data_IF_076971322901
#
_entry.id   IF_076971322901
#
_cell.length_a   1.000
_cell.length_b   1.000
_cell.length_c   1.000
_cell.angle_alpha   90.00
_cell.angle_beta   90.00
_cell.angle_gamma   90.00
#
_symmetry.space_group_name_H-M   'P 1'
#
loop_
_entity.id
_entity.type
_entity.pdbx_description
1 polymer ?
#
# COMPACT_ATOMS: atom_id res chain seq x y z
N UNK A 1 -8.91 13.02 20.61
CA UNK A 1 -8.06 12.94 19.73
C UNK A 1 -7.27 12.53 19.34
N UNK A 2 -6.46 11.32 20.61
CA UNK A 2 -5.35 10.67 20.56
C UNK A 2 -5.31 9.39 19.11
N UNK A 3 -6.60 8.81 18.84
CA UNK A 3 -7.35 8.11 17.54
C UNK A 3 -7.19 8.78 16.66
N UNK A 4 -7.45 10.11 16.35
CA UNK A 4 -7.44 11.22 15.10
C UNK A 4 -5.43 11.57 14.51
N UNK A 5 -5.37 11.04 15.68
CA UNK A 5 -3.75 11.41 15.46
C UNK A 5 -3.09 9.92 14.89
N UNK A 6 -3.25 8.83 15.59
CA UNK A 6 -3.11 7.33 14.83
C UNK A 6 -3.68 7.84 13.63
N UNK A 7 -4.98 7.46 13.19
CA UNK A 7 -5.52 7.53 11.72
C UNK A 7 -4.59 8.41 10.91
N UNK A 8 -4.00 9.64 11.39
CA UNK A 8 -3.20 10.48 10.66
C UNK A 8 -1.79 10.45 10.16
N UNK A 9 -1.41 9.76 11.21
CA UNK A 9 -0.05 9.12 11.28
C UNK A 9 0.00 7.92 9.93
N UNK A 10 -1.00 7.26 9.93
CA UNK A 10 -1.09 5.84 9.68
C UNK A 10 -1.26 6.35 7.98
N UNK A 11 -2.42 7.74 7.88
CA UNK A 11 -2.34 8.15 6.62
C UNK A 11 -1.39 8.86 5.85
N UNK A 12 -1.15 9.64 6.63
CA UNK A 12 0.22 10.68 5.91
C UNK A 12 1.53 9.71 5.61
N UNK A 13 1.64 8.61 6.36
CA UNK A 13 2.60 7.36 6.18
C UNK A 13 2.36 6.67 4.81
N UNK A 14 0.98 6.34 4.43
CA UNK A 14 0.65 5.55 3.52
C UNK A 14 0.68 6.73 1.98
N UNK A 15 0.54 7.85 2.45
CA UNK A 15 0.15 9.01 1.66
C UNK A 15 1.87 9.58 0.87
N UNK A 16 2.78 9.12 1.73
CA UNK A 16 4.20 9.26 1.43
C UNK A 16 4.63 7.84 0.66
N UNK A 17 4.15 6.63 0.85
CA UNK A 17 4.23 5.66 0.42
C UNK A 17 3.83 6.55 -1.33
N UNK A 18 2.27 6.17 -1.12
CA UNK A 18 2.01 6.23 -2.46
C UNK A 18 2.77 8.10 -3.46
N UNK A 19 2.86 8.82 -2.89
CA UNK A 19 3.70 10.01 -3.52
C UNK A 19 5.25 10.51 -3.60
N UNK A 20 6.60 9.51 -2.67
CA UNK A 20 7.31 9.79 -2.65
C UNK A 20 7.94 11.55 -1.91
N UNK A 21 6.92 12.34 -1.32
CA UNK A 21 7.20 13.32 -0.96
C UNK A 21 7.53 13.84 0.39
N UNK A 22 8.29 13.81 0.68
CA UNK A 22 8.97 13.92 2.24
C UNK A 22 8.33 14.93 3.03
N UNK A 23 7.65 15.59 2.93
CA UNK A 23 6.52 16.62 3.57
C UNK A 23 5.62 15.50 4.81
N UNK A 24 5.02 14.50 4.00
CA UNK A 24 3.96 13.57 3.87
C UNK A 24 4.71 12.87 5.52
N UNK A 25 5.93 12.19 5.25
CA UNK A 25 6.70 11.34 6.08
C UNK A 25 6.65 12.26 7.40
N UNK A 26 7.56 13.54 7.30
CA UNK A 26 7.81 14.58 8.48
C UNK A 26 6.51 14.48 8.90
N UNK A 27 5.52 14.83 8.28
CA UNK A 27 4.01 15.11 9.21
C UNK A 27 3.65 13.81 10.06
N UNK A 28 3.77 12.26 9.43
CA UNK A 28 3.51 11.01 10.07
C UNK A 28 4.00 11.52 11.38
N UNK A 29 5.29 11.28 11.15
CA UNK A 29 6.25 11.48 12.34
C UNK A 29 5.91 12.69 13.28
N UNK A 30 5.51 13.49 12.84
CA UNK A 30 5.08 14.66 13.71
C UNK A 30 3.58 14.05 14.73
N UNK A 31 3.30 13.63 13.65
CA UNK A 31 1.34 12.91 13.98
C UNK A 31 1.64 11.92 15.88
N UNK A 32 2.72 10.84 15.05
CA UNK A 32 3.43 9.89 16.62
C UNK A 32 4.20 10.71 17.50
N UNK A 33 4.95 11.94 17.54
CA UNK A 33 5.06 12.60 18.70
C UNK A 33 4.22 12.79 19.90
N UNK A 34 3.22 13.20 19.33
CA UNK A 34 1.74 13.16 20.22
C UNK A 34 1.41 12.07 20.96
N UNK A 35 1.32 10.91 20.24
CA UNK A 35 1.19 10.06 21.14
C UNK A 35 2.24 8.88 21.79
N UNK A 36 3.41 9.69 22.06
CA UNK A 36 4.64 9.67 23.35
C UNK A 36 4.44 10.07 24.36
N UNK A 37 3.31 11.68 24.76
CA UNK A 37 3.21 12.23 25.25
C UNK A 37 2.81 11.28 26.64
N UNK A 38 3.24 11.39 28.09
CA UNK A 38 2.78 10.25 29.26
C UNK A 38 1.18 10.03 29.48
N UNK A 39 0.46 11.10 29.21
CA UNK A 39 -0.96 11.19 29.41
C UNK A 39 -2.10 10.78 28.26
N UNK A 40 -1.22 10.46 27.63
CA UNK A 40 -1.79 9.98 26.30
C UNK A 40 -1.37 8.42 26.32
N UNK A 41 0.09 8.14 26.41
CA UNK A 41 0.58 6.62 26.21
C UNK A 41 0.24 6.00 27.31
N UNK A 42 -0.16 6.40 28.51
CA UNK A 42 -0.87 5.35 29.58
C UNK A 42 -2.38 5.06 29.28
N UNK A 43 -2.74 5.85 28.00
CA UNK A 43 -3.98 5.68 27.80
C UNK A 43 -4.09 3.88 27.06
N UNK A 44 -4.39 2.59 28.04
CA UNK A 44 -4.75 1.35 26.93
C UNK A 44 -5.59 1.39 26.01
N UNK A 45 -6.57 1.94 26.13
CA UNK A 45 -7.88 1.63 25.14
C UNK A 45 -7.17 1.76 23.55
N UNK A 46 -5.82 2.90 23.53
CA UNK A 46 -5.11 3.43 22.35
C UNK A 46 -3.94 2.45 21.84
N UNK A 47 -3.33 2.20 22.68
CA UNK A 47 -1.68 1.26 22.39
C UNK A 47 -2.32 0.46 21.53
N UNK A 48 -3.03 -0.46 20.56
CA UNK A 48 -3.03 -1.19 19.51
C UNK A 48 -2.59 -0.31 18.42
N UNK A 49 -3.63 0.60 18.47
CA UNK A 49 -3.42 1.50 17.63
C UNK A 49 -2.29 2.42 17.33
N UNK A 50 -1.39 2.92 18.36
CA UNK A 50 -0.30 3.20 18.27
C UNK A 50 0.77 2.36 18.14
N UNK A 51 1.03 1.27 18.31
CA UNK A 51 1.58 0.08 18.19
C UNK A 51 1.23 -0.30 16.39
N UNK A 52 0.16 -0.15 15.88
CA UNK A 52 -0.11 -0.29 14.71
C UNK A 52 0.58 0.67 13.80
N UNK A 53 0.32 1.48 13.81
CA UNK A 53 1.16 2.74 13.28
C UNK A 53 2.67 2.99 13.42
N UNK A 54 3.15 2.79 14.64
CA UNK A 54 4.69 2.33 14.50
C UNK A 54 4.98 1.04 13.63
N UNK A 55 4.47 0.38 13.50
CA UNK A 55 4.93 -1.01 12.78
C UNK A 55 4.61 -0.96 11.50
N UNK A 56 4.07 0.48 10.58
CA UNK A 56 3.38 0.78 9.51
C UNK A 56 4.40 2.17 9.20
N UNK A 57 5.18 2.75 9.86
CA UNK A 57 6.32 3.66 9.54
C UNK A 57 7.46 2.70 9.66
N UNK A 58 7.60 1.97 9.80
CA UNK A 58 9.27 1.19 9.93
C UNK A 58 9.16 -0.06 8.75
N UNK A 59 7.90 -0.24 8.33
CA UNK A 59 7.49 -1.18 7.02
C UNK A 59 7.47 -0.58 5.89
N UNK A 60 7.54 -1.30 4.55
CA UNK A 60 6.92 -0.76 3.37
C UNK A 60 5.23 -1.16 3.17
N UNK A 61 4.11 -0.89 2.55
CA UNK A 61 3.69 -1.65 2.93
C UNK A 61 3.64 -2.61 1.16
N UNK A 62 3.09 -3.39 1.42
CA UNK A 62 2.32 -4.78 0.04
C UNK A 62 2.10 -3.61 -0.64
N UNK A 63 2.55 -3.95 -1.88
CA UNK A 63 2.05 -3.16 -3.40
C UNK A 63 1.51 -4.03 -4.01
N UNK A 64 0.20 -3.70 -4.35
CA UNK A 64 -0.97 -4.50 -5.98
C UNK A 64 -0.36 -3.68 -6.69
N UNK A 65 0.30 -4.33 -7.92
CA UNK A 65 0.45 -3.28 -8.97
C UNK A 65 -0.27 -4.06 -10.12
N UNK A 66 -0.85 -3.25 -11.05
CA UNK A 66 -1.69 -3.45 -12.53
C UNK A 66 -0.56 -3.27 -13.11
N UNK A 67 0.09 -3.74 -13.68
CA UNK A 67 0.90 -3.53 -15.18
C UNK A 67 -0.01 -3.47 -16.50
N UNK A 68 -0.21 -2.23 -17.22
CA UNK A 68 -1.27 -2.84 -18.47
C UNK A 68 -1.84 -1.14 -18.81
N UNK A 69 -2.01 -0.98 -20.14
CA UNK A 69 -2.62 0.30 -20.50
C UNK A 69 -4.36 0.39 -19.46
N UNK A 70 -4.56 2.00 -19.18
CA UNK A 70 -5.75 2.27 -19.00
C UNK A 70 -6.90 2.15 -20.26
N UNK A 71 -6.22 1.82 -21.49
CA UNK A 71 -7.30 1.62 -22.49
C UNK A 71 -7.59 0.00 -22.98
N UNK A 72 -6.81 -0.79 -22.20
CA UNK A 72 -6.65 -2.12 -22.29
C UNK A 72 -7.79 -2.90 -21.88
N UNK A 73 -8.88 -3.31 -22.29
CA UNK A 73 -10.03 -3.73 -21.67
C UNK A 73 -9.66 -5.05 -20.63
N UNK A 74 -8.58 -5.71 -21.17
CA UNK A 74 -8.31 -6.90 -19.80
C UNK A 74 -7.91 -6.29 -18.57
N UNK A 75 -6.91 -5.01 -18.86
CA UNK A 75 -6.45 -4.05 -17.68
C UNK A 75 -7.83 -3.77 -17.00
N UNK A 76 -8.54 -3.09 -17.54
CA UNK A 76 -10.20 -2.90 -17.03
C UNK A 76 -11.04 -4.12 -16.40
N UNK A 77 -10.58 -5.12 -16.90
CA UNK A 77 -11.48 -6.47 -16.03
C UNK A 77 -10.48 -6.70 -14.76
N UNK A 78 -9.31 -6.37 -14.68
CA UNK A 78 -8.39 -7.16 -13.91
C UNK A 78 -8.14 -5.93 -12.21
N UNK A 79 -8.29 -4.68 -12.39
CA UNK A 79 -8.44 -3.18 -11.71
C UNK A 79 -9.14 -3.76 -10.78
N UNK A 80 -11.08 -3.95 -10.93
CA UNK A 80 -11.93 -4.57 -9.93
C UNK A 80 -10.95 -5.39 -9.08
N UNK A 81 -10.55 -6.44 -9.62
CA UNK A 81 -10.15 -7.67 -8.45
C UNK A 81 -8.82 -7.14 -7.69
N UNK A 82 -7.72 -6.33 -8.17
CA UNK A 82 -6.50 -5.66 -7.61
C UNK A 82 -6.38 -5.14 -6.28
N UNK A 83 -8.08 -4.23 -6.55
CA UNK A 83 -8.50 -3.29 -5.07
C UNK A 83 -9.35 -4.32 -3.98
N UNK A 84 -9.64 -5.77 -4.10
CA UNK A 84 -9.89 -6.56 -3.26
C UNK A 84 -8.87 -7.15 -2.21
N UNK A 85 -7.95 -7.20 -2.29
CA UNK A 85 -6.91 -7.27 -1.36
C UNK A 85 -6.69 -7.12 -0.11
N UNK A 86 -7.53 -8.03 1.10
CA UNK A 86 -8.30 -7.85 2.30
C UNK A 86 -6.50 -7.56 3.43
N UNK A 87 -6.01 -6.71 2.54
CA UNK A 87 -4.54 -6.76 3.56
C UNK A 87 -4.75 -4.89 4.45
N UNK A 88 -4.45 -4.68 5.50
CA UNK A 88 -4.79 -3.52 6.47
C UNK A 88 -3.85 -2.85 6.33
N UNK A 89 -2.49 -3.14 4.99
CA UNK A 89 -1.50 -2.01 5.06
C UNK A 89 -0.75 -2.87 3.89
N UNK A 90 -1.05 -1.80 2.54
CA UNK A 90 -1.10 -1.84 1.42
C UNK A 90 -1.14 -0.95 0.43
N UNK A 91 -0.85 -1.07 -0.66
CA UNK A 91 -0.68 0.11 -2.19
C UNK A 91 -1.22 -0.76 -2.87
N UNK A 92 -2.15 0.04 -3.99
CA UNK A 92 -2.70 -0.50 -4.74
C UNK A 92 -2.14 0.46 -6.06
N UNK A 93 -1.83 -0.26 -6.69
CA UNK A 93 -1.69 1.20 -8.04
C UNK A 93 -1.56 0.81 -9.42
N UNK A 94 -2.68 1.17 -10.24
CA UNK A 94 -2.22 0.82 -11.75
C UNK A 94 -1.29 1.41 -12.80
N UNK A 95 -0.36 0.74 -13.38
CA UNK A 95 0.44 1.94 -13.66
C UNK A 95 0.46 1.35 -15.49
N UNK A 96 -0.17 2.57 -16.21
CA UNK A 96 0.37 2.49 -17.50
C UNK A 96 1.44 3.39 -17.88
N UNK A 97 2.04 2.68 -18.74
CA UNK A 97 3.78 2.98 -19.45
C UNK A 97 3.03 4.66 -20.13
N UNK A 98 2.07 4.65 -20.58
CA UNK A 98 2.43 5.94 -21.26
C UNK A 98 2.01 7.30 -20.44
N UNK A 99 1.47 7.22 -19.03
CA UNK A 99 1.68 8.03 -17.90
C UNK A 99 3.11 8.44 -17.18
N UNK A 100 4.08 7.97 -17.51
CA UNK A 100 5.81 7.41 -17.17
C UNK A 100 5.52 6.65 -15.97
N UNK A 101 6.57 6.93 -15.20
CA UNK A 101 7.30 6.32 -14.28
C UNK A 101 5.96 6.64 -13.01
N UNK A 102 6.04 5.16 -11.87
CA UNK A 102 5.70 5.67 -11.18
C UNK A 102 6.17 6.47 -10.10
N UNK A 103 5.20 7.77 -8.93
CA UNK A 103 5.88 8.41 -8.20
C UNK A 103 7.01 7.59 -7.26
N UNK A 104 6.65 6.66 -6.41
CA UNK A 104 7.38 5.63 -5.75
C UNK A 104 7.73 4.08 -6.37
N UNK A 105 8.90 4.42 -7.26
CA UNK A 105 9.36 3.30 -8.07
C UNK A 105 10.35 2.94 -7.35
N UNK A 106 9.90 1.49 -6.16
CA UNK A 106 10.84 1.21 -5.45
C UNK A 106 10.91 -0.50 -5.84
N UNK A 107 10.51 -0.78 -7.21
CA UNK A 107 10.71 -1.92 -7.49
C UNK A 107 10.74 -1.54 -9.42
N UNK A 108 11.53 -2.40 -9.78
CA UNK A 108 11.37 -2.27 -11.13
C UNK A 108 10.91 -3.77 -11.80
N UNK A 109 10.00 -3.46 -12.89
CA UNK A 109 9.12 -4.18 -13.61
C UNK A 109 9.47 -5.10 -14.90
N UNK A 110 9.17 -5.95 -15.12
CA UNK A 110 9.14 -6.81 -16.55
C UNK A 110 8.59 -6.45 -17.40
N UNK A 111 8.89 -5.85 -18.79
CA UNK A 111 7.92 -5.53 -20.17
C UNK A 111 7.11 -6.85 -20.35
N UNK A 112 5.64 -6.20 -20.38
CA UNK A 112 4.81 -7.90 -20.68
C UNK A 112 3.82 -6.88 -21.69
N UNK A 113 3.93 -8.10 -22.54
CA UNK A 113 3.54 -7.80 -24.09
C UNK A 113 1.39 -7.96 -23.45
N UNK A 114 1.31 -8.14 -22.24
CA UNK A 114 -0.33 -8.27 -22.28
C UNK A 114 -0.25 -7.73 -20.30
N UNK A 115 -1.76 -7.63 -20.08
CA UNK A 115 -2.00 -6.53 -18.40
C UNK A 115 -1.14 -7.72 -17.52
N UNK A 116 -1.15 -7.68 -16.59
CA UNK A 116 -0.89 -8.27 -15.40
C UNK A 116 -0.93 -7.56 -13.83
N UNK A 117 -1.08 -8.56 -12.72
CA UNK A 117 -1.11 -8.01 -11.43
C UNK A 117 -0.02 -8.32 -10.55
N UNK A 118 0.79 -7.58 -10.63
CA UNK A 118 2.25 -8.53 -9.06
C UNK A 118 1.33 -7.97 -7.91
N UNK A 119 2.12 -8.63 -6.86
CA UNK A 119 2.17 -8.39 -5.39
C UNK A 119 3.38 -8.39 -5.11
N UNK A 120 3.76 -6.77 -4.44
CA UNK A 120 5.25 -6.98 -4.53
C UNK A 120 5.64 -6.53 -2.60
N UNK A 121 6.42 -6.91 -1.94
CA UNK A 121 7.06 -6.93 -0.85
C UNK A 121 8.65 -6.35 -0.86
N UNK A 122 8.63 -4.95 -0.40
CA UNK A 122 10.04 -4.32 -0.81
C UNK A 122 10.38 -4.30 -2.27
N UNK A 123 11.73 -5.44 -2.23
CA UNK A 123 12.14 -5.90 -3.37
C UNK A 123 11.45 -7.79 -4.17
N UNK A 124 11.09 -7.66 -3.70
CA UNK A 124 10.46 -9.30 -3.96
C UNK A 124 8.70 -9.21 -4.51
N UNK A 125 8.69 -9.39 -5.44
CA UNK A 125 7.41 -9.70 -6.62
C UNK A 125 7.50 -10.93 -6.53
N UNK A 126 5.96 -11.24 -6.66
CA UNK A 126 5.26 -12.72 -6.77
C UNK A 126 5.14 -12.42 -8.55
N UNK A 127 4.85 -14.05 -9.22
CA UNK A 127 4.67 -14.22 -10.68
C UNK A 127 3.55 -13.02 -10.98
N UNK A 128 3.51 -12.61 -11.83
CA UNK A 128 2.23 -12.16 -12.73
C UNK A 128 1.27 -13.26 -12.87
N UNK A 129 -0.19 -12.31 -12.46
CA UNK A 129 -0.93 -13.24 -12.47
C UNK A 129 -2.19 -12.32 -13.80
N UNK A 130 -2.57 -13.26 -14.77
CA UNK A 130 -3.06 -12.66 -15.86
C UNK A 130 -3.85 -12.58 -15.69
N UNK A 131 -5.17 -13.60 -15.22
CA UNK A 131 -6.36 -13.86 -14.78
C UNK A 131 -7.03 -13.84 -13.18
N UNK A 132 -8.89 -13.44 -13.16
CA UNK A 132 -9.33 -13.42 -12.12
C UNK A 132 -8.86 -14.49 -11.49
N UNK A 133 -8.36 -15.20 -11.76
CA UNK A 133 -8.79 -16.90 -11.02
C UNK A 133 -7.31 -16.70 -10.06
N UNK A 134 -6.41 -16.26 -10.94
CA UNK A 134 -5.17 -15.93 -10.12
C UNK A 134 -5.03 -15.36 -9.17
N UNK A 135 -5.66 -14.19 -9.40
CA UNK A 135 -6.20 -12.75 -8.28
C UNK A 135 -6.31 -13.38 -6.90
N UNK A 136 -7.89 -14.41 -7.20
CA UNK A 136 -8.51 -14.33 -6.02
C UNK A 136 -8.25 -15.57 -5.81
N UNK A 137 -6.93 -16.61 -5.92
CA UNK A 137 -6.36 -18.11 -5.24
C UNK A 137 -4.85 -17.08 -4.49
N UNK A 138 -4.92 -16.01 -4.87
CA UNK A 138 -3.57 -15.00 -3.90
C UNK A 138 -4.54 -14.54 -2.60
N UNK A 139 -5.50 -13.66 -3.09
CA UNK A 139 -6.30 -13.05 -1.97
C UNK A 139 -7.09 -14.06 -1.05
N UNK A 140 -7.21 -15.85 -1.81
CA UNK A 140 -7.71 -16.80 -0.49
C UNK A 140 -6.72 -17.01 0.62
N UNK A 141 -5.14 -16.96 -0.08
CA UNK A 141 -4.55 -17.23 0.47
C UNK A 141 -4.02 -16.74 1.74
N UNK A 142 -4.30 -15.31 1.42
CA UNK A 142 -3.76 -14.11 2.22
C UNK A 142 -5.13 -13.99 3.71
N UNK A 143 -6.36 -14.95 3.18
CA UNK A 143 -7.17 -14.72 4.12
C UNK A 143 -7.66 -16.15 4.95
N UNK A 144 -6.91 -16.73 4.99
CA UNK A 144 -6.65 -18.07 5.19
C UNK A 144 -5.62 -18.09 6.89
#
# INVERSE_FOLDING_TARGET
>A
MSEENIQLARYLNLLFRYSNIESHQAAAKHAMKFLTIPEVAEDLYITCGVLQAASELERPPVHVTLLGSKKDEKAKILWPEALKFPLSYHRVDWWDKSEGPLPANDVSYPELSRPAVFTCTESRCSLPAFEISDIQKRIGNLTK
#
